data_IF_747142201352
#
_entry.id   IF_747142201352
#
_cell.length_a   1.000
_cell.length_b   1.000
_cell.length_c   1.000
_cell.angle_alpha   90.00
_cell.angle_beta   90.00
_cell.angle_gamma   90.00
#
_symmetry.space_group_name_H-M   'P 1'
#
loop_
_entity.id
_entity.type
_entity.pdbx_description
1 polymer ?
#
# COMPACT_ATOMS: atom_id res chain seq x y z
N UNK A 1 -5.35 -4.37 2.32
CA UNK A 1 -5.93 -3.84 1.10
C UNK A 1 -4.96 -2.79 0.75
N UNK A 2 -5.02 -2.91 -1.31
CA UNK A 2 -4.44 -1.67 -1.04
C UNK A 2 -4.88 -1.70 -2.51
N UNK A 3 -4.51 0.20 -2.98
CA UNK A 3 -4.89 0.23 -4.19
C UNK A 3 -4.10 1.06 -5.12
N UNK A 4 -4.46 0.88 -5.99
CA UNK A 4 -3.26 1.47 -7.40
C UNK A 4 -3.79 2.56 -7.56
N UNK A 5 -3.17 3.49 -7.82
CA UNK A 5 -3.47 5.05 -8.28
C UNK A 5 -2.65 6.12 -7.88
N UNK A 6 -2.78 7.25 -8.14
CA UNK A 6 -2.43 8.35 -7.73
C UNK A 6 -2.65 9.09 -6.51
N UNK A 7 -2.26 9.76 -5.61
CA UNK A 7 -2.78 10.18 -4.39
C UNK A 7 -3.83 10.75 -4.57
N UNK A 8 -3.73 11.84 -5.61
CA UNK A 8 -4.86 12.54 -5.65
C UNK A 8 -6.65 11.81 -6.20
N UNK A 9 -6.69 10.87 -7.13
CA UNK A 9 -7.40 9.72 -7.70
C UNK A 9 -7.71 9.29 -6.34
N UNK A 10 -7.03 8.66 -5.44
CA UNK A 10 -7.43 7.53 -3.98
C UNK A 10 -8.23 8.73 -3.22
N UNK A 11 -7.92 9.68 -3.08
CA UNK A 11 -8.35 10.35 -2.01
C UNK A 11 -9.81 11.25 -2.74
N UNK A 12 -10.00 10.93 -3.65
CA UNK A 12 -11.22 11.28 -4.24
C UNK A 12 -12.40 10.26 -4.35
N UNK A 13 -11.80 8.68 -4.35
CA UNK A 13 -12.48 7.64 -3.89
C UNK A 13 -12.83 7.57 -2.82
N UNK A 14 -11.89 7.64 -1.66
CA UNK A 14 -12.21 7.96 -0.37
C UNK A 14 -12.93 9.02 0.20
N UNK A 15 -13.11 10.17 -0.19
CA UNK A 15 -14.09 11.23 -0.30
C UNK A 15 -15.48 10.88 -0.32
N UNK A 16 -15.39 9.94 -1.49
CA UNK A 16 -17.29 9.39 -2.28
C UNK A 16 -17.37 8.48 -1.46
N UNK A 17 -16.90 7.65 -1.08
CA UNK A 17 -16.82 6.22 0.22
C UNK A 17 -17.71 6.45 1.21
N UNK A 18 -16.50 7.55 1.92
CA UNK A 18 -16.83 8.64 3.45
C UNK A 18 -18.46 8.77 3.02
N UNK A 19 -19.16 9.77 1.91
CA UNK A 19 -20.33 10.40 1.96
C UNK A 19 -21.31 9.43 1.59
N UNK A 20 -20.92 8.37 1.15
CA UNK A 20 -22.15 7.18 1.04
C UNK A 20 -21.78 6.76 2.62
N UNK A 21 -21.44 6.81 3.51
CA UNK A 21 -21.55 6.39 4.97
C UNK A 21 -20.18 5.22 5.42
N UNK A 22 -19.56 4.84 4.46
CA UNK A 22 -18.29 4.59 4.49
C UNK A 22 -17.67 4.72 6.29
N UNK A 23 -17.34 3.58 6.58
CA UNK A 23 -16.26 3.74 7.55
C UNK A 23 -15.09 3.87 7.53
N UNK A 24 -14.51 5.02 8.24
CA UNK A 24 -13.64 5.99 8.54
C UNK A 24 -12.05 5.07 8.57
N UNK A 25 -12.39 4.34 9.73
CA UNK A 25 -11.75 2.91 9.86
C UNK A 25 -11.16 2.16 9.34
N UNK A 26 -12.43 1.86 8.39
CA UNK A 26 -11.98 0.67 7.32
C UNK A 26 -11.21 1.59 6.14
N UNK A 27 -11.14 2.59 5.66
CA UNK A 27 -10.75 3.36 4.64
C UNK A 27 -9.07 3.81 5.36
N UNK A 28 -8.91 3.85 6.64
CA UNK A 28 -7.14 3.87 6.95
C UNK A 28 -6.71 2.36 6.77
N UNK A 29 -7.32 1.36 6.54
CA UNK A 29 -6.39 0.06 6.21
C UNK A 29 -6.20 -0.13 5.23
N UNK A 30 -6.36 0.69 4.38
CA UNK A 30 -6.19 0.71 2.68
C UNK A 30 -4.98 1.35 2.36
N UNK A 31 -3.72 0.43 2.05
CA UNK A 31 -3.04 0.89 1.08
C UNK A 31 -2.56 1.39 -0.24
N UNK A 32 -3.19 2.94 -0.19
CA UNK A 32 -3.05 4.07 -1.22
C UNK A 32 -2.12 4.93 -1.82
N UNK A 33 -1.33 4.89 -2.51
CA UNK A 33 -1.05 4.04 -3.45
C UNK A 33 -0.42 2.68 -2.73
N UNK A 34 -0.58 1.47 -3.27
CA UNK A 34 0.00 0.25 -2.91
C UNK A 34 1.10 0.50 -3.75
N UNK A 35 2.44 0.17 -2.85
CA UNK A 35 3.88 -0.10 -3.35
C UNK A 35 4.53 0.62 -2.43
N UNK A 36 5.85 0.25 -1.93
CA UNK A 36 7.06 0.65 -1.60
C UNK A 36 7.94 2.55 -2.90
N UNK A 37 7.76 3.23 -2.07
CA UNK A 37 8.48 4.20 -3.18
C UNK A 37 9.67 4.70 -3.41
N UNK A 38 9.52 3.74 -4.85
CA UNK A 38 10.81 3.76 -5.45
C UNK A 38 11.15 4.13 -6.98
N UNK A 39 10.23 5.36 -6.92
CA UNK A 39 9.75 5.84 -8.35
C UNK A 39 10.21 5.10 -9.33
N UNK A 40 8.81 4.03 -9.49
CA UNK A 40 8.77 2.97 -10.60
C UNK A 40 7.79 3.69 -11.78
N UNK A 41 8.18 3.51 -12.83
CA UNK A 41 8.28 3.75 -14.11
C UNK A 41 7.72 2.73 -14.50
N UNK A 42 7.89 1.90 -14.84
CA UNK A 42 7.82 0.79 -15.87
C UNK A 42 6.73 0.00 -14.67
N UNK A 43 6.00 -0.92 -15.68
CA UNK A 43 5.03 -2.04 -15.02
C UNK A 43 5.60 -3.05 -14.23
N UNK A 44 6.79 -3.45 -14.81
CA UNK A 44 7.72 -4.31 -13.97
C UNK A 44 8.30 -3.77 -12.56
N UNK A 45 8.50 -2.56 -12.48
CA UNK A 45 9.48 -1.46 -11.03
C UNK A 45 8.03 -1.14 -10.60
N UNK A 46 6.98 -1.56 -10.82
CA UNK A 46 5.62 -1.46 -10.05
C UNK A 46 5.25 -2.61 -9.73
N UNK A 47 5.47 -3.56 -9.97
CA UNK A 47 5.06 -5.20 -9.94
C UNK A 47 6.02 -5.15 -8.50
N UNK A 48 7.13 -5.37 -8.61
CA UNK A 48 8.36 -5.14 -7.94
C UNK A 48 8.47 -4.21 -6.18
N UNK A 49 7.38 -3.22 -6.60
CA UNK A 49 7.20 -2.38 -5.39
C UNK A 49 6.31 -2.99 -4.58
N UNK A 50 5.27 -3.21 -5.43
CA UNK A 50 4.00 -3.67 -4.65
C UNK A 50 4.40 -5.17 -4.00
N UNK A 51 4.76 -6.03 -4.43
CA UNK A 51 5.32 -7.29 -4.41
C UNK A 51 6.25 -6.59 -2.63
N UNK A 52 7.42 -5.42 -2.71
CA UNK A 52 8.07 -5.35 -1.30
C UNK A 52 7.41 -5.12 -0.43
N UNK A 53 5.78 -4.26 -0.83
CA UNK A 53 5.30 -3.85 0.31
C UNK A 53 4.42 -5.06 0.78
N UNK A 54 4.19 -6.08 0.00
CA UNK A 54 3.26 -6.75 0.93
C UNK A 54 3.94 -7.91 1.66
N UNK A 55 5.36 -8.08 1.30
CA UNK A 55 6.35 -8.54 1.94
C UNK A 55 6.86 -8.10 3.16
N UNK A 56 7.10 -7.11 3.20
CA UNK A 56 7.15 -5.67 4.31
C UNK A 56 6.07 -6.01 5.51
N UNK A 57 4.67 -6.17 5.14
CA UNK A 57 3.51 -5.77 5.60
C UNK A 57 3.50 -7.41 6.28
N UNK A 58 3.77 -8.68 5.56
CA UNK A 58 3.43 -10.11 6.17
C UNK A 58 4.70 -10.34 7.37
N UNK A 59 6.23 -9.53 6.55
CA UNK A 59 7.41 -9.63 7.92
C UNK A 59 7.37 -8.80 9.32
N UNK A 60 6.52 -7.58 9.01
CA UNK A 60 6.20 -7.17 10.17
C UNK A 60 5.49 -7.09 11.62
N UNK A 61 4.90 -8.68 11.04
CA UNK A 61 4.03 -9.25 12.24
C UNK A 61 5.11 -10.23 12.89
N UNK A 62 6.54 -10.18 12.72
CA UNK A 62 7.90 -10.78 12.85
C UNK A 62 8.67 -9.83 13.30
N UNK A 63 8.72 -9.61 14.62
CA UNK A 63 9.55 -8.59 15.20
C UNK A 63 10.83 -9.72 15.59
N UNK A 64 11.40 -10.17 14.46
CA UNK A 64 13.18 -10.38 14.69
C UNK A 64 14.16 -9.97 13.59
N UNK A 65 14.71 -8.69 14.07
CA UNK A 65 16.15 -7.96 13.21
C UNK A 65 16.93 -9.45 12.87
N UNK A 66 16.55 -10.21 11.91
CA UNK A 66 17.56 -11.06 11.45
C UNK A 66 18.88 -10.58 10.87
N UNK A 67 20.21 -10.54 11.45
CA UNK A 67 21.07 -9.88 10.70
C UNK A 67 21.02 -10.66 9.02
N UNK A 68 20.80 -9.72 8.00
CA UNK A 68 21.22 -9.84 6.77
C UNK A 68 22.33 -11.42 6.74
N UNK A 69 21.80 -12.88 6.68
CA UNK A 69 22.53 -13.84 5.88
C UNK A 69 22.54 -14.12 4.71
N UNK A 70 23.31 -13.29 4.09
CA UNK A 70 24.27 -13.66 2.91
C UNK A 70 25.17 -15.14 2.68
#
# INVERSE_FOLDING_TARGET
>A
IGMIGSRKKNQTVFSHLQTKGGPKKRLEKIHAPIGLNINAETPEEIAVSIMAEIIKVRRSREHTIKTWKV
#
